data_IF_059115426149
#
_entry.id   IF_059115426149
#
_cell.length_a   1.000
_cell.length_b   1.000
_cell.length_c   1.000
_cell.angle_alpha   90.00
_cell.angle_beta   90.00
_cell.angle_gamma   90.00
#
_symmetry.space_group_name_H-M   'P 1'
#
loop_
_entity.id
_entity.type
_entity.pdbx_description
1 polymer ?
#
# COMPACT_ATOMS: atom_id res chain seq x y z
N UNK A 1 -34.61 -1.18 -18.17
CA UNK A 1 -33.74 -1.58 -17.06
C UNK A 1 -33.04 -2.55 -17.25
N UNK A 2 -31.29 -2.86 -17.36
CA UNK A 2 -30.36 -3.82 -17.23
C UNK A 2 -29.83 -4.45 -15.66
N UNK A 3 -29.41 -5.86 -15.95
CA UNK A 3 -28.63 -5.96 -14.76
C UNK A 3 -27.40 -6.36 -14.88
N UNK A 4 -26.72 -6.28 -13.72
CA UNK A 4 -25.09 -6.70 -12.97
C UNK A 4 -25.17 -7.41 -11.71
N UNK A 5 -24.85 -8.39 -11.65
CA UNK A 5 -24.88 -9.16 -9.88
C UNK A 5 -25.96 -8.74 -9.20
N UNK A 6 -27.07 -8.98 -9.76
CA UNK A 6 -28.89 -9.01 -8.67
C UNK A 6 -28.70 -7.17 -8.50
N UNK A 7 -27.81 -6.10 -9.07
CA UNK A 7 -28.31 -4.95 -9.06
C UNK A 7 -29.11 -4.79 -10.71
N UNK A 8 -30.40 -4.25 -10.49
CA UNK A 8 -30.95 -3.44 -11.27
C UNK A 8 -30.23 -1.88 -11.98
N UNK A 9 -30.21 -1.76 -12.83
CA UNK A 9 -29.19 -0.33 -13.47
C UNK A 9 -30.04 0.69 -14.81
N UNK A 10 -29.80 1.47 -14.63
CA UNK A 10 -30.60 2.52 -15.97
C UNK A 10 -28.79 3.34 -16.55
N UNK A 11 -28.78 3.59 -17.64
CA UNK A 11 -27.53 4.56 -18.29
C UNK A 11 -28.11 5.38 -18.89
N UNK A 12 -28.10 6.98 -18.76
CA UNK A 12 -28.30 8.12 -18.88
C UNK A 12 -27.14 8.51 -19.94
N UNK A 13 -27.61 9.96 -20.68
CA UNK A 13 -26.57 10.16 -21.24
C UNK A 13 -25.47 10.66 -19.84
N UNK A 14 -25.58 10.77 -18.70
CA UNK A 14 -24.75 11.87 -17.76
C UNK A 14 -24.79 10.91 -16.40
N UNK A 15 -25.82 9.98 -16.66
CA UNK A 15 -25.74 9.49 -15.34
C UNK A 15 -26.28 8.15 -15.37
N UNK A 16 -25.55 7.69 -14.32
CA UNK A 16 -25.54 5.75 -14.06
C UNK A 16 -26.92 5.90 -12.64
N UNK A 17 -27.62 5.55 -12.90
CA UNK A 17 -28.80 5.29 -11.64
C UNK A 17 -29.14 3.75 -11.43
N UNK A 18 -28.64 3.14 -10.15
CA UNK A 18 -28.55 1.40 -9.81
C UNK A 18 -29.83 1.82 -8.75
N UNK A 19 -30.39 0.39 -8.75
CA UNK A 19 -31.41 -0.31 -8.12
C UNK A 19 -30.70 -1.26 -7.21
N UNK A 20 -30.20 -0.78 -5.93
CA UNK A 20 -28.96 -1.48 -4.82
C UNK A 20 -29.80 -2.78 -4.63
N UNK A 21 -29.28 -3.96 -5.11
CA UNK A 21 -29.54 -5.48 -4.50
C UNK A 21 -30.53 -5.44 -3.67
N UNK A 22 -32.63 -5.27 -3.89
CA UNK A 22 -33.22 -5.49 -3.09
C UNK A 22 -32.80 -6.22 -1.77
N UNK A 23 -33.24 -6.55 -0.38
CA UNK A 23 -32.86 -7.08 0.79
C UNK A 23 -34.03 -7.97 0.75
N UNK A 24 -34.09 -9.23 0.85
CA UNK A 24 -35.36 -9.91 1.43
C UNK A 24 -34.80 -10.64 2.30
N UNK A 25 -35.60 -10.58 3.52
CA UNK A 25 -35.44 -11.19 4.67
C UNK A 25 -36.45 -11.62 5.38
N UNK A 26 -36.70 -12.17 6.28
CA UNK A 26 -37.86 -12.42 7.75
C UNK A 26 -37.78 -11.30 8.64
N UNK A 27 -38.61 -10.63 8.40
CA UNK A 27 -38.26 -9.55 9.71
C UNK A 27 -38.59 -10.03 11.05
N UNK A 28 -38.03 -9.76 11.73
CA UNK A 28 -38.18 -10.05 13.08
C UNK A 28 -38.60 -12.25 13.72
N UNK A 29 -37.64 -12.99 12.77
CA UNK A 29 -37.63 -14.48 12.35
C UNK A 29 -39.31 -14.54 12.17
N UNK A 30 -40.02 -13.90 11.85
CA UNK A 30 -41.70 -14.43 11.23
C UNK A 30 -41.25 -15.04 9.66
N UNK A 31 -41.69 -16.12 9.74
CA UNK A 31 -41.48 -17.17 8.66
C UNK A 31 -42.54 -16.58 7.48
N UNK A 32 -43.80 -15.78 7.98
CA UNK A 32 -44.79 -15.79 7.06
C UNK A 32 -44.82 -14.58 6.05
N UNK A 33 -43.79 -13.43 6.52
CA UNK A 33 -43.77 -12.58 5.99
C UNK A 33 -42.06 -12.23 5.54
N UNK A 34 -41.81 -11.50 4.41
CA UNK A 34 -40.44 -10.79 3.81
C UNK A 34 -41.00 -9.87 3.72
N UNK A 35 -39.53 -8.97 4.13
CA UNK A 35 -39.57 -7.60 4.16
C UNK A 35 -37.99 -7.61 2.82
N UNK A 36 -38.87 -6.75 2.12
CA UNK A 36 -37.73 -6.09 0.68
C UNK A 36 -37.35 -4.81 1.59
N UNK A 37 -35.99 -4.33 1.34
CA UNK A 37 -35.53 -3.10 1.12
C UNK A 37 -34.58 -2.93 0.20
N UNK A 38 -34.86 -1.86 -0.33
CA UNK A 38 -34.16 -1.03 -1.96
C UNK A 38 -33.77 0.45 -1.46
N UNK A 39 -32.40 0.44 -2.23
CA UNK A 39 -32.65 2.08 -2.78
C UNK A 39 -32.07 1.76 -3.73
N UNK A 40 -32.00 3.52 -4.18
CA UNK A 40 -32.16 4.49 -5.30
C UNK A 40 -30.94 4.87 -5.54
N UNK A 41 -29.57 4.61 -5.88
CA UNK A 41 -28.41 5.60 -6.12
C UNK A 41 -27.84 6.05 -7.13
N UNK A 42 -27.44 6.64 -7.41
CA UNK A 42 -27.07 8.22 -8.32
C UNK A 42 -26.13 7.98 -8.61
N UNK A 43 -25.08 8.35 -9.88
CA UNK A 43 -23.46 8.54 -10.18
C UNK A 43 -23.25 9.14 -11.30
N UNK A 44 -22.83 10.13 -11.92
CA UNK A 44 -22.12 10.49 -12.85
C UNK A 44 -21.57 9.24 -13.48
N UNK A 45 -21.49 9.04 -15.15
CA UNK A 45 -20.66 8.75 -15.97
C UNK A 45 -18.91 8.53 -15.75
N UNK A 46 -18.72 10.16 -15.50
CA UNK A 46 -17.45 10.86 -15.80
C UNK A 46 -16.92 10.04 -14.32
N UNK A 47 -17.07 10.20 -13.18
CA UNK A 47 -16.58 10.03 -11.70
C UNK A 47 -15.56 8.81 -11.91
N UNK A 48 -16.31 7.81 -12.75
CA UNK A 48 -14.99 6.74 -12.35
C UNK A 48 -14.50 6.46 -13.52
N UNK A 49 -15.11 6.95 -14.61
CA UNK A 49 -13.85 7.28 -15.85
C UNK A 49 -12.50 8.33 -14.74
N UNK A 50 -12.77 9.40 -14.30
CA UNK A 50 -11.53 9.89 -13.82
C UNK A 50 -10.63 8.91 -13.13
N UNK A 51 -11.27 8.22 -12.05
CA UNK A 51 -10.97 7.28 -11.32
C UNK A 51 -9.96 6.24 -12.06
N UNK A 52 -11.03 5.66 -13.60
CA UNK A 52 -9.85 4.62 -13.85
C UNK A 52 -9.12 5.62 -14.74
N UNK A 53 -8.61 6.76 -15.56
CA UNK A 53 -7.68 7.42 -15.99
C UNK A 53 -6.45 7.60 -15.26
N UNK A 54 -6.99 7.75 -13.71
CA UNK A 54 -5.81 8.29 -13.07
C UNK A 54 -5.17 6.26 -12.30
N UNK A 55 -5.95 5.55 -11.91
CA UNK A 55 -5.35 4.72 -11.58
C UNK A 55 -5.19 3.57 -12.32
N UNK A 56 -5.79 3.49 -13.47
CA UNK A 56 -5.45 2.74 -14.68
C UNK A 56 -5.38 2.97 -15.93
N UNK A 57 -4.45 3.64 -15.87
CA UNK A 57 -4.36 4.62 -17.43
C UNK A 57 -4.18 3.45 -18.67
N UNK A 58 -3.32 2.58 -17.83
CA UNK A 58 -2.67 1.33 -19.30
C UNK A 58 -3.74 0.12 -19.44
N UNK A 59 -4.65 0.38 -18.63
CA UNK A 59 -6.10 -0.80 -18.68
C UNK A 59 -6.98 -0.48 -19.47
N UNK A 60 -6.98 -1.26 -20.94
CA UNK A 60 -7.59 -1.08 -21.74
C UNK A 60 -8.95 -1.46 -21.60
N UNK A 61 -9.98 -1.16 -21.63
CA UNK A 61 -11.38 -1.23 -20.80
C UNK A 61 -12.84 -1.16 -21.85
N UNK A 62 -13.08 -2.38 -22.35
CA UNK A 62 -14.23 -2.63 -23.62
C UNK A 62 -15.36 -2.18 -22.73
N UNK A 63 -16.24 -1.88 -23.79
CA UNK A 63 -17.61 -1.07 -22.92
C UNK A 63 -18.66 -2.02 -22.10
N UNK A 64 -18.62 -3.11 -22.26
CA UNK A 64 -18.96 -3.96 -21.48
C UNK A 64 -18.99 -4.16 -19.92
N UNK A 65 -17.33 -4.45 -19.90
CA UNK A 65 -16.07 -4.67 -18.75
C UNK A 65 -16.62 -2.83 -17.72
N UNK A 66 -16.52 -1.74 -18.92
CA UNK A 66 -16.58 -0.76 -18.64
C UNK A 66 -18.26 -0.25 -17.20
N UNK A 67 -19.49 -1.21 -17.81
CA UNK A 67 -20.73 -1.23 -17.22
C UNK A 67 -20.36 -2.40 -16.17
N UNK A 68 -19.96 -2.96 -15.95
CA UNK A 68 -19.79 -3.89 -14.98
C UNK A 68 -18.90 -3.66 -14.01
N UNK A 69 -18.05 -2.86 -14.20
CA UNK A 69 -17.07 -2.19 -13.28
C UNK A 69 -18.01 -0.80 -12.58
N UNK A 70 -18.30 0.02 -13.03
CA UNK A 70 -19.42 0.80 -12.26
C UNK A 70 -20.31 0.32 -11.52
N UNK A 71 -21.04 -0.96 -11.79
CA UNK A 71 -22.62 -1.35 -10.85
C UNK A 71 -21.40 -2.17 -9.56
N UNK A 72 -20.51 -3.04 -10.20
CA UNK A 72 -20.22 -4.34 -8.95
C UNK A 72 -18.60 -3.84 -9.03
N UNK A 73 -17.78 -3.00 -9.39
CA UNK A 73 -16.31 -3.27 -9.63
C UNK A 73 -15.44 -3.07 -8.14
N UNK A 74 -14.63 -3.38 -7.79
CA UNK A 74 -13.95 -3.25 -6.85
C UNK A 74 -13.28 -1.20 -6.66
N UNK A 75 -12.72 -1.19 -7.96
CA UNK A 75 -12.71 0.68 -8.06
C UNK A 75 -14.04 0.99 -8.92
N UNK A 76 -14.69 1.53 -8.04
CA UNK A 76 -15.58 2.24 -8.18
C UNK A 76 -16.02 3.59 -7.48
N UNK A 77 -16.85 4.55 -7.73
CA UNK A 77 -16.94 5.74 -7.10
C UNK A 77 -18.07 5.42 -6.41
N UNK A 78 -18.48 5.47 -4.87
CA UNK A 78 -19.53 5.34 -4.10
C UNK A 78 -20.63 6.27 -4.84
N UNK A 79 -22.03 6.14 -5.40
CA UNK A 79 -23.07 6.81 -5.72
C UNK A 79 -23.57 7.39 -4.52
N UNK A 80 -24.42 8.31 -5.21
CA UNK A 80 -24.76 9.24 -3.93
C UNK A 80 -26.68 8.66 -3.61
N UNK A 81 -26.70 8.22 -2.62
CA UNK A 81 -28.48 7.63 -2.17
C UNK A 81 -29.35 8.96 -2.47
N UNK A 82 -30.41 8.32 -3.42
CA UNK A 82 -31.22 9.48 -3.75
C UNK A 82 -32.48 8.99 -3.17
N UNK A 83 -32.74 8.18 -2.95
CA UNK A 83 -34.32 7.24 -2.12
C UNK A 83 -33.69 5.30 -1.89
N UNK A 84 -34.75 5.75 -0.93
CA UNK A 84 -34.91 4.20 -0.22
C UNK A 84 -36.11 4.12 0.30
N UNK A 85 -36.44 2.50 0.06
CA UNK A 85 -37.84 2.25 0.70
C UNK A 85 -37.76 0.67 1.15
N UNK A 86 -38.94 0.31 1.69
CA UNK A 86 -38.99 -1.10 1.96
C UNK A 86 -40.59 -1.21 1.27
N UNK A 87 -40.91 -2.64 1.36
CA UNK A 87 -42.25 -3.30 1.04
C UNK A 87 -41.78 -4.77 1.87
N UNK A 88 -43.20 -4.72 2.69
CA UNK A 88 -43.51 -6.04 3.66
C UNK A 88 -44.29 -6.74 2.60
N UNK A 89 -44.22 -8.20 2.59
CA UNK A 89 -45.04 -8.99 1.48
C UNK A 89 -45.44 -10.42 2.34
N UNK A 90 -46.28 -11.37 2.16
CA UNK A 90 -46.30 -12.51 2.77
C UNK A 90 -45.58 -13.48 1.67
N UNK A 91 -44.82 -14.28 3.29
CA UNK A 91 -43.72 -15.28 2.29
C UNK A 91 -44.10 -16.21 1.40
N UNK A 92 -45.36 -16.09 0.93
CA UNK A 92 -46.61 -17.00 0.05
C UNK A 92 -46.59 -16.41 -1.11
N UNK A 93 -46.62 -15.34 -1.61
CA UNK A 93 -46.57 -14.18 -2.32
C UNK A 93 -45.07 -13.93 -3.07
N UNK A 94 -45.52 -13.55 -4.74
CA UNK A 94 -44.54 -13.11 -5.23
C UNK A 94 -44.45 -11.39 -5.00
N UNK A 95 -43.16 -10.97 -5.13
CA UNK A 95 -43.07 -9.21 -4.39
C UNK A 95 -43.72 -8.79 -5.81
N UNK A 96 -44.33 -7.65 -5.19
CA UNK A 96 -45.18 -6.85 -6.46
C UNK A 96 -44.14 -5.83 -6.35
N UNK A 97 -43.05 -6.52 -7.78
CA UNK A 97 -41.48 -5.15 -7.99
C UNK A 97 -42.27 -3.95 -8.54
N UNK A 98 -43.69 -3.69 -9.31
CA UNK A 98 -44.15 -2.72 -9.83
C UNK A 98 -43.95 -1.54 -8.89
N UNK A 99 -44.40 -1.52 -7.78
CA UNK A 99 -43.87 -0.27 -6.66
C UNK A 99 -42.79 0.19 -6.90
N UNK A 100 -41.65 -0.93 -6.72
CA UNK A 100 -40.10 -0.31 -6.48
C UNK A 100 -39.84 0.20 -7.76
N UNK A 101 -40.14 -0.50 -8.61
CA UNK A 101 -39.55 0.14 -10.27
C UNK A 101 -40.17 1.59 -10.50
N UNK A 102 -41.28 2.11 -10.13
CA UNK A 102 -41.54 2.96 -10.09
C UNK A 102 -41.55 3.97 -9.26
N UNK A 103 -41.07 3.87 -8.01
CA UNK A 103 -40.11 4.52 -7.03
C UNK A 103 -38.87 4.88 -7.57
N UNK A 104 -38.28 3.57 -8.52
CA UNK A 104 -37.03 3.76 -9.21
C UNK A 104 -36.97 4.91 -10.21
N UNK A 105 -37.68 4.94 -10.80
CA UNK A 105 -38.12 5.81 -12.25
C UNK A 105 -38.81 7.45 -12.25
N UNK A 106 -39.60 7.60 -10.69
CA UNK A 106 -39.65 8.11 -9.83
C UNK A 106 -38.77 9.25 -9.59
N UNK A 107 -37.89 8.88 -9.08
CA UNK A 107 -36.58 9.25 -8.04
C UNK A 107 -35.70 9.63 -9.22
N UNK A 108 -35.02 8.56 -10.30
CA UNK A 108 -34.15 8.70 -11.35
C UNK A 108 -34.49 10.16 -12.10
N UNK A 109 -35.90 9.84 -12.36
CA UNK A 109 -36.38 11.45 -13.37
C UNK A 109 -36.53 12.43 -12.68
N UNK A 110 -36.84 12.69 -11.69
CA UNK A 110 -36.80 14.37 -10.46
C UNK A 110 -35.38 14.46 -10.10
N UNK A 111 -34.35 13.49 -10.02
CA UNK A 111 -32.93 13.80 -9.71
C UNK A 111 -32.33 14.68 -10.74
N UNK A 112 -32.55 13.63 -11.89
CA UNK A 112 -31.63 14.14 -13.36
C UNK A 112 -32.92 15.82 -13.59
N UNK A 113 -34.05 15.82 -13.29
CA UNK A 113 -34.83 16.89 -13.70
C UNK A 113 -33.95 18.33 -12.71
N UNK A 114 -33.55 17.45 -11.45
CA UNK A 114 -33.05 18.73 -10.84
C UNK A 114 -32.02 19.09 -11.23
N UNK A 115 -30.80 17.65 -11.26
CA UNK A 115 -29.59 18.24 -11.33
C UNK A 115 -29.20 17.54 -12.66
N UNK A 116 -29.35 18.19 -13.65
CA UNK A 116 -29.15 17.92 -15.58
C UNK A 116 -27.58 17.46 -15.40
N UNK A 117 -26.93 18.52 -15.04
CA UNK A 117 -25.48 18.10 -15.46
C UNK A 117 -24.60 17.41 -14.16
N UNK A 118 -23.14 17.04 -14.65
CA UNK A 118 -21.88 16.81 -13.55
C UNK A 118 -22.14 17.96 -12.76
N UNK A 119 -21.71 19.12 -13.21
CA UNK A 119 -21.88 20.17 -12.39
C UNK A 119 -22.69 20.46 -10.90
N UNK A 120 -24.33 20.29 -11.61
CA UNK A 120 -25.31 20.26 -10.83
C UNK A 120 -25.07 19.03 -9.51
N UNK A 121 -24.60 17.81 -9.78
CA UNK A 121 -24.04 16.71 -8.98
C UNK A 121 -23.70 16.85 -8.16
N UNK A 122 -22.38 18.16 -8.08
CA UNK A 122 -21.60 18.57 -6.72
C UNK A 122 -22.03 19.26 -6.27
N UNK A 123 -23.91 19.76 -6.21
CA UNK A 123 -24.63 20.42 -5.48
C UNK A 123 -25.65 19.83 -4.87
N UNK A 124 -25.94 18.71 -5.54
CA UNK A 124 -26.66 17.65 -5.03
C UNK A 124 -25.92 16.93 -3.67
N UNK A 125 -24.49 16.80 -3.85
CA UNK A 125 -23.92 16.29 -2.55
C UNK A 125 -23.52 16.91 -1.49
N UNK A 126 -23.66 18.32 -1.66
CA UNK A 126 -23.61 19.69 -0.61
C UNK A 126 -24.99 19.76 0.14
N UNK A 127 -25.93 19.08 -0.27
CA UNK A 127 -27.16 19.55 -0.22
C UNK A 127 -27.84 18.09 0.58
N UNK A 128 -27.57 17.00 0.43
CA UNK A 128 -27.96 15.68 0.79
C UNK A 128 -26.75 15.20 1.46
N UNK A 129 -26.79 14.53 2.39
CA UNK A 129 -26.23 13.72 3.56
C UNK A 129 -26.88 12.34 3.31
N UNK A 130 -25.78 11.33 2.77
CA UNK A 130 -25.81 9.55 2.37
C UNK A 130 -25.72 8.59 3.92
N UNK A 131 -24.70 9.36 4.68
CA UNK A 131 -24.11 8.45 6.08
C UNK A 131 -23.45 7.42 5.59
N UNK A 132 -22.08 7.68 4.38
CA UNK A 132 -21.40 6.73 3.65
C UNK A 132 -20.30 7.17 4.51
N UNK A 133 -18.99 6.21 4.59
CA UNK A 133 -17.55 6.25 5.40
C UNK A 133 -17.19 7.26 4.69
N UNK A 134 -16.35 8.61 5.81
CA UNK A 134 -15.91 9.85 5.25
C UNK A 134 -15.02 10.05 4.40
N UNK A 135 -14.06 8.50 4.35
CA UNK A 135 -13.06 8.38 3.22
C UNK A 135 -13.66 7.97 1.65
N UNK A 136 -14.62 7.46 1.85
CA UNK A 136 -15.57 7.12 -0.02
C UNK A 136 -16.43 8.70 -0.05
N UNK A 137 -16.77 9.33 0.96
CA UNK A 137 -17.45 10.58 0.51
C UNK A 137 -16.24 11.15 -0.05
N UNK A 138 -14.94 11.43 0.49
CA UNK A 138 -14.28 12.47 -0.25
C UNK A 138 -13.59 12.09 -1.50
N UNK A 139 -13.78 10.56 -1.75
CA UNK A 139 -13.28 10.17 -2.93
C UNK A 139 -14.30 10.64 -3.92
N UNK A 140 -15.40 10.49 -3.64
CA UNK A 140 -17.00 11.14 -4.06
C UNK A 140 -16.76 12.48 -4.13
N UNK A 141 -16.32 13.27 -3.59
CA UNK A 141 -16.38 15.00 -3.70
C UNK A 141 -15.55 14.95 -4.42
N UNK A 142 -14.26 14.23 -4.08
CA UNK A 142 -12.59 14.80 -5.46
C UNK A 142 -13.37 14.86 -7.04
N UNK A 143 -13.68 13.47 -7.47
CA UNK A 143 -14.14 12.84 -8.35
C UNK A 143 -15.37 13.60 -8.87
N UNK A 144 -16.19 14.21 -7.96
CA UNK A 144 -17.22 14.76 -8.66
C UNK A 144 -16.80 16.32 -9.12
N UNK A 145 -15.70 17.17 -8.36
CA UNK A 145 -15.38 18.65 -8.68
C UNK A 145 -14.36 18.34 -10.10
N UNK A 146 -13.63 17.28 -9.90
CA UNK A 146 -13.01 16.83 -11.27
C UNK A 146 -14.05 17.18 -12.90
N UNK A 147 -15.05 16.21 -12.26
CA UNK A 147 -16.18 16.05 -13.46
C UNK A 147 -16.93 17.12 -13.86
N UNK A 148 -17.27 18.44 -13.25
CA UNK A 148 -17.39 19.11 -12.75
C UNK A 148 -16.84 20.57 -13.64
N UNK A 149 -15.17 19.92 -14.04
CA UNK A 149 -14.58 21.47 -14.26
C UNK A 149 -13.70 22.31 -13.21
N UNK A 150 -13.62 21.54 -11.94
CA UNK A 150 -13.23 22.79 -10.77
C UNK A 150 -12.07 21.70 -10.27
N UNK A 151 -11.64 21.57 -11.20
CA UNK A 151 -10.24 20.31 -10.98
C UNK A 151 -9.40 21.01 -9.97
N UNK A 152 -9.14 22.68 -10.08
CA UNK A 152 -8.27 23.44 -8.61
C UNK A 152 -8.36 23.16 -7.62
N UNK A 153 -10.02 23.56 -7.31
CA UNK A 153 -10.53 23.15 -6.06
C UNK A 153 -10.77 21.52 -5.45
N UNK A 154 -10.75 20.42 -6.60
CA UNK A 154 -10.34 19.11 -6.56
C UNK A 154 -9.17 18.95 -5.93
N UNK A 155 -8.26 19.59 -6.42
CA UNK A 155 -6.93 19.18 -5.96
C UNK A 155 -6.90 19.75 -4.29
N UNK A 156 -7.07 21.10 -4.22
CA UNK A 156 -6.95 21.49 -2.75
C UNK A 156 -7.58 20.48 -2.37
N UNK A 157 -8.94 20.04 -2.00
CA UNK A 157 -9.59 19.29 -1.29
C UNK A 157 -8.90 18.22 -0.57
N UNK A 158 -8.22 17.48 -1.81
CA UNK A 158 -7.20 16.22 -1.57
C UNK A 158 -6.25 16.65 -1.10
N UNK A 159 -5.75 17.59 -0.99
CA UNK A 159 -4.35 17.85 -0.82
C UNK A 159 -4.19 18.12 0.82
N UNK A 160 -5.37 18.92 1.15
CA UNK A 160 -6.13 19.21 2.65
C UNK A 160 -6.11 17.96 3.30
N UNK A 161 -6.67 17.50 2.83
CA UNK A 161 -7.37 15.71 3.48
C UNK A 161 -6.07 14.69 3.60
N UNK A 162 -4.99 14.87 2.49
CA UNK A 162 -3.84 14.36 2.64
C UNK A 162 -3.17 14.99 4.00
N UNK A 163 -2.88 16.43 3.99
CA UNK A 163 -2.35 16.68 5.22
C UNK A 163 -2.54 16.51 6.37
N UNK A 164 -4.34 16.15 6.42
CA UNK A 164 -5.19 15.98 7.74
C UNK A 164 -5.07 14.17 8.03
N UNK A 165 -4.17 13.69 7.27
CA UNK A 165 -3.72 12.30 7.81
C UNK A 165 -5.04 11.24 6.89
N UNK A 166 -6.36 12.05 6.37
CA UNK A 166 -6.69 11.21 5.88
C UNK A 166 -6.18 10.08 4.34
N UNK A 167 -7.37 9.27 4.18
CA UNK A 167 -7.45 8.46 3.00
C UNK A 167 -8.65 7.85 2.28
N UNK A 168 -8.57 7.79 1.00
CA UNK A 168 -9.52 7.55 0.51
C UNK A 168 -9.99 6.11 0.51
N UNK A 169 -11.01 5.44 -0.15
CA UNK A 169 -11.87 4.45 0.45
C UNK A 169 -11.31 3.29 -0.46
N UNK A 170 -10.34 3.42 -1.49
CA UNK A 170 -9.52 2.51 -2.51
C UNK A 170 -8.08 1.65 -2.00
N UNK A 171 -8.68 0.69 -1.91
CA UNK A 171 -6.67 0.37 -1.82
C UNK A 171 -5.85 -0.21 -3.17
N UNK A 172 -4.89 0.85 -2.81
CA UNK A 172 -3.64 0.32 -3.65
C UNK A 172 -2.39 0.23 -2.96
N UNK A 173 -1.31 0.44 -3.54
CA UNK A 173 0.47 0.70 -2.57
C UNK A 173 0.10 2.13 -2.01
N UNK A 174 -0.41 3.19 -2.56
CA UNK A 174 -0.38 4.55 -2.75
C UNK A 174 -1.78 5.04 -2.44
N UNK A 175 -2.16 6.27 -1.94
CA UNK A 175 -3.77 6.95 -1.89
C UNK A 175 -3.91 7.31 -2.53
N UNK A 176 -5.39 7.05 -3.02
CA UNK A 176 -6.05 6.96 -4.18
C UNK A 176 -6.41 8.96 -4.14
N UNK A 177 -6.27 9.36 -3.16
CA UNK A 177 -6.50 10.61 -3.17
C UNK A 177 -5.09 11.45 -3.79
N UNK A 178 -4.33 10.93 -3.06
CA UNK A 178 -2.61 11.14 -4.07
C UNK A 178 -2.46 11.15 -5.47
N UNK A 179 -3.29 10.19 -5.96
CA UNK A 179 -3.28 9.98 -7.33
C UNK A 179 -4.69 11.12 -8.23
N UNK A 180 -5.83 11.34 -7.41
CA UNK A 180 -6.67 12.26 -7.59
C UNK A 180 -6.50 13.76 -7.77
N UNK A 181 -5.67 14.06 -6.75
CA UNK A 181 -4.70 15.46 -6.03
C UNK A 181 -3.70 15.75 -7.65
N UNK A 182 -2.66 15.07 -7.87
CA UNK A 182 -2.06 14.43 -9.17
C UNK A 182 -2.49 14.91 -10.44
N UNK A 183 -3.69 14.18 -10.45
CA UNK A 183 -4.74 14.20 -11.62
C UNK A 183 -5.29 15.61 -12.10
N UNK A 184 -5.91 15.86 -10.70
CA UNK A 184 -6.53 17.32 -10.86
C UNK A 184 -5.52 18.19 -10.92
N UNK A 185 -4.39 18.18 -11.06
CA UNK A 185 -3.41 19.42 -10.98
C UNK A 185 -2.38 19.92 -12.44
N UNK A 186 -2.74 18.52 -12.92
CA UNK A 186 -2.66 18.39 -14.73
C UNK A 186 -2.08 17.71 -15.08
N UNK A 187 -1.76 17.55 -16.59
CA UNK A 187 -0.79 16.82 -16.81
C UNK A 187 0.69 16.65 -16.78
N UNK A 188 1.48 17.19 -16.23
CA UNK A 188 2.58 17.19 -15.65
C UNK A 188 2.80 17.37 -13.97
N UNK A 189 1.79 17.66 -13.24
CA UNK A 189 1.61 17.24 -11.61
C UNK A 189 1.99 15.76 -11.71
N UNK A 190 0.56 14.67 -12.62
CA UNK A 190 0.50 13.79 -12.53
C UNK A 190 1.85 13.02 -13.36
N UNK A 191 2.46 13.35 -14.09
CA UNK A 191 3.75 12.68 -14.34
C UNK A 191 4.77 12.54 -13.49
N UNK A 192 5.24 13.75 -12.46
CA UNK A 192 6.13 13.66 -11.80
C UNK A 192 5.81 12.89 -10.77
N UNK A 193 3.96 12.80 -9.89
CA UNK A 193 3.65 11.58 -9.25
C UNK A 193 4.16 10.41 -9.53
N UNK A 194 3.94 9.96 -11.31
CA UNK A 194 3.88 8.99 -11.57
C UNK A 194 5.52 8.57 -11.43
N UNK A 195 6.38 9.45 -11.46
CA UNK A 195 7.42 9.08 -11.20
C UNK A 195 7.97 9.07 -9.86
N UNK A 196 7.96 9.56 -8.93
CA UNK A 196 7.54 9.57 -7.25
C UNK A 196 7.35 8.08 -7.38
N UNK A 197 6.31 7.43 -7.80
CA UNK A 197 5.46 6.23 -7.95
C UNK A 197 6.71 4.90 -7.74
N UNK A 198 7.98 5.36 -8.38
CA UNK A 198 8.88 4.13 -8.86
C UNK A 198 9.52 3.80 -7.64
N UNK A 199 9.35 2.90 -7.24
CA UNK A 199 9.92 2.09 -6.01
C UNK A 199 11.34 2.69 -5.51
N UNK A 200 11.83 2.46 -4.68
CA UNK A 200 13.14 2.94 -4.48
C UNK A 200 14.04 1.98 -3.51
N UNK A 201 13.07 0.97 -2.90
CA UNK A 201 13.50 0.24 -1.83
C UNK A 201 12.29 -1.24 -1.93
N UNK A 202 12.84 -2.50 -1.29
CA UNK A 202 12.33 -3.62 -1.03
C UNK A 202 12.68 -3.91 0.03
N UNK A 203 11.61 -3.91 0.54
CA UNK A 203 10.89 -4.55 1.84
C UNK A 203 10.37 -5.99 1.99
N UNK A 204 11.29 -6.99 2.60
CA UNK A 204 10.85 -8.44 2.70
C UNK A 204 11.00 -8.27 4.49
N UNK A 205 10.13 -9.48 5.00
CA UNK A 205 9.63 -10.02 6.45
C UNK A 205 9.65 -11.39 5.91
N UNK A 206 10.76 -12.07 6.66
CA UNK A 206 11.21 -13.55 6.26
C UNK A 206 10.24 -13.89 7.86
N UNK A 207 9.60 -15.27 7.25
CA UNK A 207 9.07 -16.24 8.20
C UNK A 207 9.17 -18.03 7.97
N UNK A 208 9.26 -18.59 9.17
CA UNK A 208 9.97 -19.84 9.04
C UNK A 208 7.90 -20.51 8.64
N UNK A 209 7.19 -20.61 9.43
CA UNK A 209 6.11 -20.76 9.57
C UNK A 209 5.14 -20.92 7.85
N UNK A 210 4.75 -19.61 7.22
CA UNK A 210 4.51 -19.32 6.41
C UNK A 210 5.11 -19.36 4.71
N UNK A 211 4.20 -20.34 4.05
CA UNK A 211 4.85 -20.60 2.76
C UNK A 211 5.46 -19.44 1.99
N UNK A 212 5.63 -18.11 2.09
CA UNK A 212 6.11 -17.30 1.60
C UNK A 212 6.38 -15.90 2.28
N UNK A 213 7.61 -15.48 2.23
CA UNK A 213 7.96 -13.95 2.85
C UNK A 213 7.34 -12.91 1.99
N UNK A 214 7.16 -12.29 2.71
CA UNK A 214 6.40 -11.13 2.47
C UNK A 214 7.33 -9.80 1.83
N UNK A 215 6.82 -9.97 0.49
CA UNK A 215 8.00 -8.92 -0.22
C UNK A 215 7.25 -7.63 -0.50
N UNK A 216 7.37 -6.34 -0.73
CA UNK A 216 6.62 -5.42 -0.66
C UNK A 216 7.64 -3.82 -1.16
N UNK A 217 7.19 -3.68 -2.61
CA UNK A 217 8.14 -2.45 -3.01
C UNK A 217 7.58 -1.15 -2.33
N UNK A 218 8.43 -0.34 -1.88
CA UNK A 218 8.02 0.99 -1.49
C UNK A 218 8.52 1.98 -2.35
N UNK A 219 8.04 3.29 -2.53
CA UNK A 219 8.44 4.10 -2.97
C UNK A 219 8.52 5.73 -2.33
N UNK A 220 9.74 5.78 -1.92
CA UNK A 220 10.01 6.50 -0.88
C UNK A 220 9.19 7.70 0.00
N UNK A 221 8.46 8.66 -1.33
CA UNK A 221 7.30 9.62 -0.83
C UNK A 221 6.34 9.15 -0.49
N UNK A 222 5.71 7.68 -0.21
CA UNK A 222 4.34 7.56 -0.63
C UNK A 222 4.31 5.87 0.85
N UNK A 223 5.15 5.82 1.02
CA UNK A 223 5.34 4.82 2.09
C UNK A 223 4.58 5.01 3.50
N UNK A 224 3.63 4.46 3.95
CA UNK A 224 2.56 4.63 5.20
C UNK A 224 3.06 4.55 6.26
N UNK A 225 4.24 4.03 6.68
CA UNK A 225 5.14 3.48 8.13
C UNK A 225 3.83 2.45 8.60
N UNK A 226 4.61 1.15 7.36
CA UNK A 226 4.03 -0.32 8.05
C UNK A 226 5.18 -0.46 8.80
N UNK A 227 6.72 -0.17 8.38
CA UNK A 227 7.89 -0.84 8.96
C UNK A 227 8.05 -0.95 10.76
N UNK A 228 7.89 -0.06 11.61
CA UNK A 228 7.60 -0.11 12.81
C UNK A 228 6.90 -1.35 13.33
N UNK A 229 5.23 -1.88 12.72
CA UNK A 229 4.58 -2.05 13.27
C UNK A 229 5.42 -3.70 12.98
N UNK A 230 5.73 -3.87 11.63
CA UNK A 230 6.04 -5.42 11.58
C UNK A 230 7.67 -5.93 12.70
N UNK A 231 8.52 -4.75 12.37
CA UNK A 231 9.81 -4.78 13.76
C UNK A 231 9.34 -5.34 15.33
N UNK A 232 8.28 -4.18 15.39
CA UNK A 232 7.52 -4.48 16.66
C UNK A 232 6.72 -5.81 16.72
N UNK A 233 6.43 -6.32 15.93
CA UNK A 233 6.09 -7.90 15.90
C UNK A 233 6.57 -9.40 15.77
N UNK A 234 8.19 -8.67 15.68
CA UNK A 234 9.15 -10.26 15.45
C UNK A 234 9.40 -10.47 17.00
N UNK A 235 9.00 -11.54 16.75
CA UNK A 235 9.21 -12.32 18.13
C UNK A 235 10.66 -13.50 18.26
N UNK A 236 11.33 -13.61 17.40
CA UNK A 236 12.49 -14.71 16.96
C UNK A 236 12.01 -15.72 16.29
N UNK A 237 10.50 -16.34 15.85
CA UNK A 237 10.49 -17.50 15.22
C UNK A 237 9.25 -16.72 14.09
N UNK A 238 8.25 -16.00 13.87
CA UNK A 238 7.61 -16.08 12.95
C UNK A 238 6.84 -14.38 13.26
N UNK A 239 7.26 -13.29 12.67
CA UNK A 239 8.51 -12.99 11.68
C UNK A 239 9.78 -13.34 12.46
N UNK A 240 11.25 -13.75 11.83
CA UNK A 240 12.27 -13.60 12.72
C UNK A 240 13.39 -12.76 11.98
N UNK A 241 12.99 -12.57 11.43
CA UNK A 241 13.94 -11.29 10.38
C UNK A 241 12.98 -10.37 9.13
N UNK A 242 13.67 -9.08 8.81
CA UNK A 242 13.43 -8.14 8.10
C UNK A 242 14.72 -7.27 7.60
N UNK A 243 14.37 -7.18 6.11
CA UNK A 243 15.26 -6.91 5.26
C UNK A 243 14.78 -5.38 4.60
N UNK A 244 15.55 -4.80 4.74
CA UNK A 244 14.78 -3.22 3.52
C UNK A 244 16.16 -3.25 2.82
N UNK A 245 16.02 -3.09 1.91
CA UNK A 245 17.30 -3.28 0.17
C UNK A 245 16.85 -1.79 -0.23
N UNK A 246 17.54 -0.89 -0.35
CA UNK A 246 17.99 0.31 -1.16
C UNK A 246 17.89 -0.17 -2.53
N UNK A 247 17.29 0.30 -3.80
CA UNK A 247 17.51 -0.27 -5.10
C UNK A 247 18.26 0.40 -5.96
N UNK A 248 19.66 -0.06 -6.61
CA UNK A 248 20.30 0.74 -7.47
C UNK A 248 19.67 2.09 -8.50
N UNK A 249 20.24 2.95 -8.53
CA UNK A 249 19.64 4.32 -9.56
C UNK A 249 19.18 3.42 -10.39
N UNK A 250 18.18 3.88 -11.39
CA UNK A 250 17.94 3.12 -12.36
C UNK A 250 19.03 3.22 -13.64
N UNK A 251 18.71 2.25 -14.25
CA UNK A 251 19.59 1.72 -15.54
C UNK A 251 21.23 1.42 -14.46
N UNK A 252 21.01 1.11 -13.23
CA UNK A 252 22.41 0.39 -12.78
C UNK A 252 22.11 -1.21 -12.53
N UNK A 253 22.63 -1.84 -12.90
CA UNK A 253 22.57 -3.58 -12.35
C UNK A 253 22.71 -3.56 -10.47
N UNK A 254 21.84 -4.32 -10.14
CA UNK A 254 21.52 -4.60 -9.47
C UNK A 254 22.30 -5.84 -8.86
N UNK A 255 23.54 -5.82 -7.92
CA UNK A 255 24.86 -6.71 -7.86
C UNK A 255 25.54 -6.75 -6.70
N UNK A 256 26.25 -7.25 -6.05
CA UNK A 256 26.86 -6.79 -4.67
C UNK A 256 27.60 -5.87 -4.79
N UNK A 257 28.34 -4.61 -6.00
CA UNK A 257 28.92 -3.78 -5.87
C UNK A 257 27.51 -2.71 -5.29
N UNK A 258 26.64 -2.60 -5.92
CA UNK A 258 25.45 -1.81 -5.54
C UNK A 258 24.24 -2.39 -4.19
N UNK A 259 24.82 -3.51 -3.69
CA UNK A 259 24.36 -3.98 -2.36
C UNK A 259 24.10 -2.76 -1.16
N UNK A 260 22.78 -2.54 -1.33
CA UNK A 260 23.07 -1.36 0.26
C UNK A 260 21.38 -1.95 1.06
N UNK A 261 21.88 -2.53 1.92
CA UNK A 261 20.62 -2.96 2.91
C UNK A 261 20.77 -2.59 4.40
N UNK A 262 19.58 -2.77 4.90
CA UNK A 262 19.40 -2.95 6.71
C UNK A 262 18.71 -4.11 6.84
N UNK A 263 18.98 -5.19 7.85
CA UNK A 263 18.51 -6.30 8.26
C UNK A 263 17.78 -6.20 9.59
N UNK A 264 17.09 -6.56 10.33
CA UNK A 264 17.47 -7.05 11.75
C UNK A 264 16.82 -8.49 11.84
N UNK A 265 17.53 -9.13 12.72
CA UNK A 265 16.73 -10.54 13.27
C UNK A 265 17.06 -10.69 14.56
N UNK A 266 15.83 -11.64 15.31
CA UNK A 266 15.70 -12.07 16.56
C UNK A 266 14.26 -11.85 16.92
N UNK A 267 13.95 -11.30 17.83
CA UNK A 267 12.64 -10.58 19.07
C UNK A 267 12.70 -9.59 19.19
N UNK A 268 11.48 -8.73 19.13
CA UNK A 268 11.21 -7.42 19.60
C UNK A 268 11.70 -7.04 21.07
N UNK A 269 11.96 -7.82 21.67
CA UNK A 269 13.15 -7.62 23.00
C UNK A 269 14.54 -6.99 22.27
N UNK A 270 14.69 -8.12 21.49
CA UNK A 270 16.45 -8.54 21.68
C UNK A 270 16.86 -8.85 20.17
N UNK A 271 16.96 -7.93 19.20
CA UNK A 271 17.57 -8.28 18.12
C UNK A 271 19.09 -7.86 17.68
N UNK A 272 19.31 -8.54 16.46
CA UNK A 272 20.88 -8.12 15.98
C UNK A 272 20.09 -7.12 14.49
N UNK A 273 21.13 -5.80 14.35
CA UNK A 273 20.98 -5.43 13.58
C UNK A 273 22.41 -5.15 12.29
N UNK A 274 21.98 -5.46 10.95
CA UNK A 274 23.14 -5.78 10.06
C UNK A 274 22.89 -4.63 8.88
N UNK A 275 24.09 -4.01 8.90
CA UNK A 275 23.93 -2.87 7.63
C UNK A 275 25.29 -3.24 6.50
N UNK A 276 24.60 -3.41 5.39
CA UNK A 276 25.34 -3.63 4.48
C UNK A 276 25.86 -2.59 3.32
N UNK A 277 26.59 -1.92 2.93
CA UNK A 277 27.32 -1.17 1.80
C UNK A 277 28.22 -1.06 1.02
N UNK A 278 27.96 -0.73 0.06
CA UNK A 278 29.09 -0.38 -0.99
C UNK A 278 30.20 0.17 -0.40
N UNK A 279 31.33 -0.47 -1.12
CA UNK A 279 32.79 -0.49 -0.03
C UNK A 279 33.60 -1.76 0.05
N UNK A 280 35.16 -1.22 0.96
CA UNK A 280 35.86 -2.22 0.79
C UNK A 280 36.55 -2.71 -0.14
N UNK A 281 37.33 -2.23 -0.72
CA UNK A 281 37.99 -1.93 -2.13
C UNK A 281 39.63 -2.26 -1.58
N UNK A 282 39.81 -1.68 -0.20
CA UNK A 282 41.42 -1.98 0.17
C UNK A 282 41.16 -3.83 0.65
N UNK A 283 40.18 -4.24 1.41
CA UNK A 283 40.14 -5.73 1.46
C UNK A 283 39.62 -6.95 -0.02
N UNK A 284 39.55 -5.84 -1.49
CA UNK A 284 39.32 -6.80 -2.28
C UNK A 284 37.45 -6.49 -2.13
N UNK A 285 36.61 -6.13 -1.77
CA UNK A 285 35.77 -6.09 -1.86
C UNK A 285 34.62 -4.97 -2.17
N UNK A 286 33.59 -4.95 -2.84
CA UNK A 286 32.33 -4.13 -3.58
C UNK A 286 31.30 -3.93 -2.67
N UNK A 287 31.16 -4.28 -1.71
CA UNK A 287 30.50 -4.37 -0.46
C UNK A 287 30.74 -4.83 0.60
N UNK A 288 30.24 -4.46 2.31
CA UNK A 288 30.92 -4.79 3.46
C UNK A 288 29.71 -4.74 3.86
N UNK A 289 29.03 -6.41 4.51
CA UNK A 289 28.21 -6.16 5.72
C UNK A 289 28.64 -6.43 6.67
N UNK A 290 28.31 -5.35 7.99
CA UNK A 290 28.79 -4.84 9.17
C UNK A 290 27.34 -5.65 10.28
N UNK A 291 27.90 -5.88 11.27
CA UNK A 291 27.10 -5.79 12.55
C UNK A 291 27.47 -4.74 13.09
N UNK A 292 26.01 -3.73 13.58
CA UNK A 292 25.67 -2.33 14.04
C UNK A 292 25.56 -2.61 15.17
N UNK A 293 26.38 -1.57 16.10
CA UNK A 293 26.50 -2.05 17.62
C UNK A 293 26.82 -0.59 18.18
N UNK A 294 26.09 -0.46 19.36
CA UNK A 294 26.24 1.17 20.30
C UNK A 294 27.20 1.63 20.33
N UNK A 295 28.37 2.40 20.90
CA UNK A 295 29.76 2.80 21.13
C UNK A 295 29.70 2.24 22.74
N UNK A 296 31.20 1.51 22.61
CA UNK A 296 31.66 0.70 23.71
C UNK A 296 33.09 1.06 23.87
N UNK A 297 33.45 0.90 24.93
CA UNK A 297 34.54 1.20 25.45
C UNK A 297 35.21 -0.53 26.44
N UNK A 298 36.17 -1.04 26.17
CA UNK A 298 36.64 -2.00 25.99
C UNK A 298 36.76 -3.18 25.30
N UNK A 299 36.69 -4.55 25.79
CA UNK A 299 36.90 -5.73 24.82
C UNK A 299 35.22 -6.34 24.66
N UNK A 300 34.64 -6.51 23.54
CA UNK A 300 32.77 -7.17 23.86
C UNK A 300 33.16 -8.59 24.41
N UNK A 301 32.43 -8.41 25.15
CA UNK A 301 31.82 -10.43 25.39
C UNK A 301 30.94 -10.38 24.31
N UNK A 302 30.86 -11.74 24.16
CA UNK A 302 29.28 -12.44 23.51
C UNK A 302 28.69 -12.63 24.46
N UNK A 303 27.65 -12.27 24.86
CA UNK A 303 27.10 -12.62 26.13
C UNK A 303 25.59 -12.62 26.08
N UNK A 304 25.09 -12.39 24.77
CA UNK A 304 23.58 -11.85 24.72
C UNK A 304 22.79 -13.27 23.68
N UNK A 305 21.94 -14.10 23.89
CA UNK A 305 21.53 -14.85 22.81
C UNK A 305 20.43 -14.58 22.10
N UNK A 306 20.31 -14.19 20.63
CA UNK A 306 19.51 -14.21 19.80
C UNK A 306 19.21 -15.82 18.86
N UNK A 307 17.70 -15.84 19.40
CA UNK A 307 17.30 -17.02 18.81
C UNK A 307 16.67 -16.87 17.81
N UNK A 308 16.99 -17.50 16.70
CA UNK A 308 16.45 -17.71 15.47
C UNK A 308 15.73 -19.00 15.18
N UNK A 309 15.28 -19.10 14.29
CA UNK A 309 14.06 -20.40 13.95
C UNK A 309 15.59 -21.87 13.57
N UNK A 310 16.63 -21.48 13.21
CA UNK A 310 17.85 -22.74 12.95
C UNK A 310 18.73 -22.77 13.59
N UNK A 311 19.22 -21.25 14.25
CA UNK A 311 20.07 -21.27 15.26
C UNK A 311 19.64 -20.48 16.20
N UNK A 312 21.36 -20.26 17.47
CA UNK A 312 21.27 -19.27 18.23
C UNK A 312 22.59 -18.53 18.02
N UNK A 313 22.31 -17.35 17.83
CA UNK A 313 23.73 -16.77 17.71
C UNK A 313 24.08 -15.75 18.83
N UNK A 314 25.30 -15.81 19.40
CA UNK A 314 25.69 -15.19 21.02
C UNK A 314 26.32 -13.95 20.47
N UNK A 315 25.72 -12.82 20.59
CA UNK A 315 25.86 -11.46 20.15
C UNK A 315 26.33 -10.18 21.74
N UNK A 316 27.37 -9.72 21.10
CA UNK A 316 27.59 -8.72 22.29
C UNK A 316 26.58 -7.54 22.88
N UNK A 317 26.00 -7.13 24.06
CA UNK A 317 25.39 -6.62 24.36
C UNK A 317 25.28 -5.39 24.18
N UNK A 318 26.34 -4.45 23.47
CA UNK A 318 26.37 -3.56 22.63
C UNK A 318 25.71 -3.59 21.35
N UNK A 319 25.38 -4.85 20.65
CA UNK A 319 25.25 -4.67 19.49
C UNK A 319 23.52 -5.25 19.32
N UNK A 320 22.83 -5.70 20.63
CA UNK A 320 21.15 -5.65 20.76
C UNK A 320 20.47 -4.10 20.64
N UNK A 321 19.68 -4.27 19.78
CA UNK A 321 18.79 -3.93 19.79
C UNK A 321 17.22 -3.81 20.16
N UNK A 322 16.62 -2.71 20.74
CA UNK A 322 14.72 -2.64 21.22
C UNK A 322 14.17 -2.98 19.38
N UNK A 323 13.34 -3.74 19.33
CA UNK A 323 12.30 -3.02 17.91
C UNK A 323 11.85 -1.88 17.67
N UNK A 324 11.87 -0.31 19.33
CA UNK A 324 12.10 0.65 18.81
C UNK A 324 12.79 1.32 18.14
N UNK A 325 14.52 1.27 18.76
CA UNK A 325 15.43 1.49 18.11
C UNK A 325 15.76 0.89 16.90
N UNK A 326 15.56 -0.68 16.67
CA UNK A 326 15.93 -0.67 15.11
C UNK A 326 14.71 -0.29 13.83
N UNK A 327 13.44 0.18 14.89
CA UNK A 327 12.09 0.39 13.82
C UNK A 327 12.78 2.46 13.46
N UNK A 328 13.62 3.10 14.09
CA UNK A 328 13.78 4.16 14.25
C UNK A 328 14.89 4.28 13.26
N UNK A 329 15.90 3.24 13.17
CA UNK A 329 16.90 2.98 12.02
C UNK A 329 16.52 2.67 10.25
N UNK A 330 15.24 2.16 10.89
CA UNK A 330 14.73 1.20 9.31
C UNK A 330 13.92 2.38 9.06
N UNK A 331 13.28 3.51 9.52
CA UNK A 331 12.46 4.89 8.70
C UNK A 331 13.36 5.43 8.52
N UNK A 332 14.95 5.57 9.54
CA UNK A 332 16.12 6.81 8.81
C UNK A 332 16.69 6.39 7.46
N UNK A 333 17.03 4.75 7.24
CA UNK A 333 17.70 4.14 6.31
C UNK A 333 16.67 4.22 4.91
N UNK A 334 15.49 4.13 5.39
CA UNK A 334 14.37 4.01 4.29
C UNK A 334 13.86 5.88 3.84
N UNK A 335 14.36 6.31 4.62
CA UNK A 335 14.27 8.14 3.71
C UNK A 335 15.77 9.04 3.52
N UNK A 336 16.81 7.77 4.27
CA UNK A 336 18.08 8.83 3.70
C UNK A 336 19.50 7.83 3.30
N UNK A 337 18.99 7.00 3.31
CA UNK A 337 19.70 5.54 2.61
C UNK A 337 20.81 5.30 3.60
N UNK A 338 21.21 5.96 4.67
CA UNK A 338 21.66 6.16 6.06
C UNK A 338 21.42 5.60 7.26
N UNK A 339 22.05 4.92 8.04
CA UNK A 339 21.86 4.57 9.63
C UNK A 339 21.78 5.50 10.58
N UNK A 340 22.38 6.79 10.49
CA UNK A 340 23.20 7.89 10.74
C UNK A 340 24.08 7.99 11.44
N UNK A 341 24.60 8.58 12.67
CA UNK A 341 25.75 9.23 13.17
C UNK A 341 25.67 8.33 14.72
N UNK A 342 27.10 8.10 15.14
CA UNK A 342 26.81 7.24 16.39
C UNK A 342 26.32 5.75 16.90
N UNK A 343 26.27 5.09 16.03
CA UNK A 343 26.96 4.03 15.75
C UNK A 343 28.33 3.16 15.06
N UNK A 344 28.41 1.93 15.85
CA UNK A 344 29.78 1.60 15.28
C UNK A 344 29.53 0.47 14.71
N UNK A 345 30.59 0.26 13.05
CA UNK A 345 30.28 -1.20 12.66
C UNK A 345 31.00 -1.98 12.58
N UNK A 346 31.18 -3.48 12.78
CA UNK A 346 31.76 -4.61 12.92
C UNK A 346 31.96 -4.90 11.72
N UNK A 347 32.79 -4.77 10.88
CA UNK A 347 33.00 -5.46 9.63
C UNK A 347 32.70 -7.66 9.72
N UNK A 348 31.57 -8.15 8.91
CA UNK A 348 31.63 -9.64 9.30
C UNK A 348 31.84 -10.47 7.98
N UNK A 349 31.15 -9.91 6.71
CA UNK A 349 31.35 -10.58 5.28
C UNK A 349 32.05 -8.78 4.40
N UNK A 350 32.65 -9.22 3.47
CA UNK A 350 32.93 -8.26 2.23
C UNK A 350 32.03 -9.17 1.30
N UNK A 351 31.72 -8.42 -0.05
CA UNK A 351 31.25 -9.39 -1.11
C UNK A 351 31.87 -8.79 -2.22
N UNK A 352 32.56 -9.47 -3.28
CA UNK A 352 33.56 -9.78 -4.53
C UNK A 352 32.48 -9.46 -5.39
N UNK A 353 32.90 -9.05 -6.32
CA UNK A 353 32.39 -8.35 -7.66
C UNK A 353 31.92 -9.98 -8.45
N UNK A 354 32.38 -10.93 -8.17
CA UNK A 354 32.34 -12.22 -8.53
C UNK A 354 31.26 -12.87 -7.62
N UNK A 355 30.42 -12.54 -7.22
CA UNK A 355 30.19 -13.01 -5.71
C UNK A 355 30.78 -13.75 -4.16
N UNK A 356 31.86 -13.86 -4.89
CA UNK A 356 32.56 -14.45 -3.98
C UNK A 356 33.04 -13.82 -1.99
N UNK A 357 32.68 -14.60 -1.44
CA UNK A 357 32.71 -13.89 0.29
C UNK A 357 34.29 -14.26 1.21
N UNK A 358 34.29 -12.95 1.38
CA UNK A 358 35.33 -12.73 2.49
C UNK A 358 35.03 -12.47 3.67
N UNK A 359 35.68 -14.09 4.86
CA UNK A 359 34.91 -13.81 6.09
C UNK A 359 35.81 -12.45 6.88
N UNK A 360 35.16 -11.98 7.59
CA UNK A 360 36.29 -11.12 7.91
C UNK A 360 35.50 -11.05 9.99
N UNK A 361 34.82 -12.17 10.21
CA UNK A 361 34.90 -12.50 11.70
C UNK A 361 36.38 -12.63 12.19
N UNK A 362 37.38 -13.09 11.46
CA UNK A 362 38.85 -13.91 11.71
C UNK A 362 39.47 -12.63 11.66
N UNK A 363 40.73 -12.17 12.31
CA UNK A 363 42.05 -11.39 12.21
C UNK A 363 42.69 -11.96 10.67
N UNK A 364 42.87 -11.56 9.89
CA UNK A 364 43.86 -12.37 8.68
C UNK A 364 44.67 -12.55 9.41
N UNK A 365 45.22 -14.39 8.78
CA UNK A 365 46.09 -15.01 8.70
C UNK A 365 47.35 -14.76 8.71
N UNK A 366 48.07 -13.75 9.05
CA UNK A 366 49.35 -13.80 8.39
C UNK A 366 50.34 -14.77 8.44
N UNK A 367 50.65 -14.85 7.11
CA UNK A 367 51.55 -15.90 6.68
C UNK A 367 51.33 -17.40 6.34
N UNK A 368 51.22 -17.35 5.04
CA UNK A 368 51.73 -18.49 3.89
C UNK A 368 52.74 -17.60 2.91
N UNK A 369 54.05 -17.29 4.36
CA UNK A 369 55.17 -17.08 2.90
C UNK A 369 55.33 -18.27 2.25
N UNK A 370 55.07 -18.10 0.78
CA UNK A 370 55.16 -19.01 -0.40
C UNK A 370 57.08 -19.16 -0.54
N UNK A 371 57.49 -20.38 0.57
CA UNK A 371 59.01 -20.70 0.55
C UNK A 371 58.16 -22.11 -0.51
N UNK A 372 58.50 -21.48 -1.77
CA UNK A 372 58.32 -23.05 -2.62
C UNK A 372 60.19 -22.95 -3.95
N UNK A 373 61.13 -23.17 -3.14
CA UNK A 373 62.13 -23.48 -3.69
C UNK A 373 62.09 -23.42 -5.70
N UNK A 374 63.31 -22.71 -5.63
CA UNK A 374 64.11 -22.58 -7.04
C UNK A 374 64.46 -24.28 -6.99
N UNK A 375 64.59 -24.59 -8.12
CA UNK A 375 65.50 -25.83 -8.87
C UNK A 375 65.34 -25.40 -10.14
N UNK A 376 66.81 -25.02 -10.84
CA UNK A 376 67.25 -25.23 -12.00
C UNK A 376 68.82 -25.55 -11.54
N UNK A 377 69.50 -26.06 -11.95
CA UNK A 377 69.92 -26.59 -13.95
C UNK A 377 69.39 -27.67 -14.25
#
# INVERSE_FOLDING_TARGET
MRFVGGSGFVVDDIYLTELCYPRVFHPDKDPDRLRVIWTVDVKPLAVDEIVWDAFLPDVSMGPQMRINRRVNGAFRVQPLRIEEGSLDVPATDEPNWGRVLDAFDRARTQFIAAYPTAADYVSALEQRGDGIAPNRALTRTVTALIAAGRAEEAAQMADQAIAAGESGGMSSTVDVLEYLSAWAKGPQAYYDFRVSLKPTHDYSAMYETKRSNVSVDLSREHHRGMMAHHVHDMDGSDPWAIVLSARPPAGVPADFSTSHYLQAAGSADAMTVEYCEPGGAEIGAVSVRSVVGHPHTGTAQLDVDIVLPRSVETISRHEVFTAQEAAEMFERFYRTDVIGEGYVLRPVEGYRADGGLIDLRQPPTSGQEHRGRSSAP
#
